data_IF_079450529551
#
_entry.id   IF_079450529551
#
_cell.length_a   1.000
_cell.length_b   1.000
_cell.length_c   1.000
_cell.angle_alpha   90.00
_cell.angle_beta   90.00
_cell.angle_gamma   90.00
#
_symmetry.space_group_name_H-M   'P 1'
#
loop_
_entity.id
_entity.type
_entity.pdbx_description
1 polymer ?
#
# COMPACT_ATOMS: atom_id res chain seq x y z
N UNK A 1 -3.74 25.51 2.54
CA UNK A 1 -1.93 25.12 3.41
C UNK A 1 -1.92 24.20 2.57
N UNK A 2 -0.57 24.27 1.82
CA UNK A 2 0.19 23.47 0.63
C UNK A 2 0.47 22.31 0.91
N UNK A 3 0.18 21.28 -0.37
CA UNK A 3 0.00 20.21 -0.25
C UNK A 3 2.22 19.87 -0.27
N UNK A 4 2.61 20.69 -0.31
CA UNK A 4 4.47 20.33 0.26
C UNK A 4 4.26 19.54 1.69
N UNK A 5 3.49 20.39 2.74
CA UNK A 5 3.79 20.41 3.96
C UNK A 5 3.15 19.27 4.60
N UNK A 6 2.43 18.13 3.64
CA UNK A 6 1.32 16.62 3.95
C UNK A 6 3.09 15.50 3.61
N UNK A 7 3.32 15.88 2.44
CA UNK A 7 4.40 15.15 1.91
C UNK A 7 6.02 15.12 3.22
N UNK A 8 6.45 15.70 3.85
CA UNK A 8 7.49 16.18 4.63
C UNK A 8 6.95 15.45 6.01
N UNK A 9 5.81 16.22 6.55
CA UNK A 9 4.99 14.99 7.80
C UNK A 9 5.42 13.42 8.38
N UNK A 10 4.46 12.99 6.12
CA UNK A 10 4.74 11.53 6.43
C UNK A 10 6.17 11.12 6.44
N UNK A 11 7.16 11.58 5.75
CA UNK A 11 8.62 11.00 5.68
C UNK A 11 9.22 11.10 7.35
N UNK A 12 9.07 12.71 7.87
CA UNK A 12 9.17 13.04 9.11
C UNK A 12 8.80 11.40 9.89
N UNK A 13 7.32 11.35 9.93
CA UNK A 13 6.89 10.44 10.84
C UNK A 13 7.57 8.59 10.59
N UNK A 14 7.70 8.27 8.90
CA UNK A 14 8.35 6.87 9.16
C UNK A 14 9.41 7.01 9.72
N UNK A 15 10.61 8.30 9.60
CA UNK A 15 11.94 8.37 10.04
C UNK A 15 11.89 7.99 11.47
N UNK A 16 10.98 9.08 11.86
CA UNK A 16 11.07 8.67 13.80
C UNK A 16 10.61 7.50 14.81
N UNK A 17 9.29 6.82 13.07
CA UNK A 17 9.02 5.66 13.94
C UNK A 17 10.63 4.74 13.61
N UNK A 18 11.27 4.55 12.64
CA UNK A 18 11.90 3.86 12.51
C UNK A 18 13.04 3.66 13.16
N UNK A 19 13.63 5.04 13.64
CA UNK A 19 14.70 5.19 15.14
C UNK A 19 14.50 4.62 16.16
N UNK A 20 13.18 4.95 16.45
CA UNK A 20 12.40 4.46 17.92
C UNK A 20 12.56 2.97 17.95
N UNK A 21 12.38 2.12 16.31
CA UNK A 21 12.40 0.64 15.99
C UNK A 21 13.75 -0.05 16.36
N UNK A 22 14.62 0.67 15.53
CA UNK A 22 16.22 0.62 15.48
C UNK A 22 15.80 0.46 16.87
N UNK A 23 16.05 1.56 17.90
CA UNK A 23 16.52 1.59 19.38
C UNK A 23 15.61 0.44 19.85
N UNK A 24 14.71 0.68 19.63
CA UNK A 24 14.27 -0.77 20.82
C UNK A 24 14.63 -2.24 20.52
N UNK A 25 14.72 -2.56 18.92
CA UNK A 25 16.16 -3.54 18.70
C UNK A 25 17.48 -3.88 18.93
N UNK A 26 18.05 -2.67 19.29
CA UNK A 26 19.36 -3.08 19.85
C UNK A 26 19.25 -3.02 21.59
N UNK A 27 17.98 -3.24 22.35
CA UNK A 27 18.01 -3.54 23.90
C UNK A 27 17.07 -4.53 23.78
N UNK A 28 16.55 -5.48 22.77
CA UNK A 28 16.10 -6.87 22.46
C UNK A 28 17.04 -7.91 22.13
N UNK A 29 17.74 -8.81 23.62
CA UNK A 29 18.96 -9.17 23.20
C UNK A 29 18.77 -10.81 22.14
N UNK A 30 17.68 -11.55 21.99
CA UNK A 30 17.19 -11.90 20.51
C UNK A 30 17.64 -11.16 18.91
N UNK A 31 17.39 -10.18 19.37
CA UNK A 31 17.06 -9.28 17.96
C UNK A 31 18.14 -8.78 17.72
N UNK A 32 19.10 -8.49 18.59
CA UNK A 32 20.65 -8.41 18.99
C UNK A 32 21.91 -9.32 17.97
N UNK A 33 21.32 -10.35 18.12
CA UNK A 33 22.20 -11.59 17.07
C UNK A 33 21.57 -10.89 15.58
N UNK A 34 20.73 -10.62 15.11
CA UNK A 34 20.81 -9.79 14.03
C UNK A 34 20.53 -8.58 13.79
N UNK A 35 22.18 -7.89 13.61
CA UNK A 35 22.78 -6.75 13.65
C UNK A 35 22.65 -6.45 11.89
N UNK A 36 21.56 -5.16 11.53
CA UNK A 36 21.66 -4.72 10.24
C UNK A 36 22.87 -3.98 9.85
N UNK A 37 23.88 -4.19 8.99
CA UNK A 37 24.73 -4.05 8.29
C UNK A 37 25.04 -2.26 7.90
N UNK A 38 23.48 -1.66 7.27
CA UNK A 38 23.05 -0.81 6.86
C UNK A 38 21.96 0.26 8.05
N UNK A 39 22.49 0.83 8.88
CA UNK A 39 20.93 2.27 9.14
C UNK A 39 19.51 2.11 8.21
N UNK A 40 18.81 1.71 8.95
CA UNK A 40 17.58 1.59 8.17
C UNK A 40 16.97 2.90 8.48
N UNK A 41 16.46 3.90 7.40
CA UNK A 41 15.70 5.26 7.38
C UNK A 41 14.98 4.83 6.19
N UNK A 42 13.92 6.37 6.42
CA UNK A 42 12.92 6.11 5.58
C UNK A 42 12.89 6.57 4.39
N UNK A 43 12.15 5.71 3.78
CA UNK A 43 11.97 5.88 1.84
C UNK A 43 11.85 7.88 1.50
N UNK A 44 13.17 7.47 0.78
CA UNK A 44 12.56 9.10 -0.44
C UNK A 44 11.46 9.52 -0.85
N UNK A 45 11.04 10.29 -1.15
CA UNK A 45 9.31 10.88 -1.58
C UNK A 45 9.38 9.86 -3.29
N UNK A 46 10.83 9.97 -3.91
CA UNK A 46 10.33 9.59 -5.53
C UNK A 46 10.35 7.80 -5.36
N UNK A 47 10.98 7.49 -4.38
CA UNK A 47 10.88 5.81 -4.08
C UNK A 47 9.69 5.60 -3.50
N UNK A 48 8.95 6.32 -2.41
CA UNK A 48 7.28 5.79 -1.74
C UNK A 48 6.72 5.86 -2.89
N UNK A 49 6.47 7.58 -4.28
CA UNK A 49 6.02 7.31 -5.57
C UNK A 49 5.71 5.79 -5.94
N UNK A 50 7.19 5.29 -6.61
CA UNK A 50 7.82 4.18 -7.62
C UNK A 50 6.72 3.15 -6.82
N UNK A 51 6.85 3.36 -5.31
CA UNK A 51 6.56 1.70 -4.81
C UNK A 51 5.09 2.13 -4.75
N UNK A 52 4.19 2.97 -4.50
CA UNK A 52 2.99 3.24 -4.27
C UNK A 52 2.30 3.11 -6.11
N UNK A 53 2.97 3.72 -6.83
CA UNK A 53 2.82 3.35 -8.42
C UNK A 53 3.05 1.63 -9.06
N UNK A 54 3.92 0.71 -8.58
CA UNK A 54 4.20 -0.45 -8.64
C UNK A 54 2.91 -1.17 -7.87
N UNK A 55 2.99 -0.63 -6.57
CA UNK A 55 1.71 -1.35 -5.86
C UNK A 55 0.31 -1.18 -6.20
N UNK A 56 0.00 0.11 -6.85
CA UNK A 56 -1.17 0.05 -8.00
C UNK A 56 -1.82 -0.94 -9.22
N UNK A 57 -0.11 -0.37 -9.94
CA UNK A 57 -0.26 -1.34 -10.88
C UNK A 57 -0.34 -2.66 -11.12
N UNK A 58 0.32 -3.31 -10.08
CA UNK A 58 0.08 -4.84 -10.00
C UNK A 58 -1.08 -5.01 -9.46
N UNK A 59 -1.56 -4.31 -8.26
CA UNK A 59 -3.34 -4.97 -7.97
C UNK A 59 -4.20 -4.38 -9.12
N UNK A 60 -4.00 -3.78 -9.94
CA UNK A 60 -4.91 -3.10 -10.68
C UNK A 60 -4.79 -4.81 -11.96
N UNK A 61 -3.77 -5.28 -12.48
CA UNK A 61 -3.77 -6.12 -12.87
C UNK A 61 -4.44 -7.31 -12.13
N UNK A 62 -4.04 -7.70 -11.71
CA UNK A 62 -4.37 -8.74 -10.78
C UNK A 62 -5.63 -8.81 -10.44
N UNK A 63 -6.44 -7.50 -10.14
CA UNK A 63 -7.73 -7.39 -10.15
C UNK A 63 -8.99 -7.91 -10.91
N UNK A 64 -8.01 -6.84 -11.85
CA UNK A 64 -8.52 -7.49 -13.65
C UNK A 64 -8.58 -8.67 -13.76
N UNK A 65 -7.59 -9.48 -13.75
CA UNK A 65 -7.16 -10.75 -14.52
C UNK A 65 -7.88 -11.49 -13.72
N UNK A 66 -8.11 -11.64 -12.60
CA UNK A 66 -9.25 -12.31 -11.42
C UNK A 66 -10.63 -12.06 -12.29
N UNK A 67 -11.03 -10.77 -11.98
CA UNK A 67 -12.29 -10.51 -13.33
C UNK A 67 -12.29 -11.92 -14.29
N UNK A 68 -11.34 -11.18 -15.00
CA UNK A 68 -11.39 -12.08 -16.86
C UNK A 68 -11.88 -13.09 -16.31
N UNK A 69 -11.29 -13.62 -15.48
CA UNK A 69 -10.69 -15.31 -15.33
C UNK A 69 -12.16 -15.67 -15.11
N UNK A 70 -12.75 -15.06 -14.15
CA UNK A 70 -14.03 -15.61 -13.49
C UNK A 70 -15.06 -15.12 -14.73
N UNK A 71 -15.42 -13.98 -15.58
CA UNK A 71 -16.14 -13.77 -16.38
C UNK A 71 -16.09 -14.72 -17.39
N UNK A 72 -14.44 -15.46 -18.06
CA UNK A 72 -15.37 -16.33 -18.99
C UNK A 72 -15.29 -18.03 -18.26
N UNK A 73 -15.40 -18.08 -17.09
CA UNK A 73 -16.24 -19.35 -15.98
C UNK A 73 -17.65 -18.99 -15.75
N UNK A 74 -18.11 -17.68 -16.16
CA UNK A 74 -19.86 -17.43 -15.31
C UNK A 74 -20.83 -17.45 -16.51
N UNK A 75 -21.79 -18.53 -15.84
CA UNK A 75 -22.69 -18.98 -16.48
C UNK A 75 -24.08 -17.66 -16.34
N UNK A 76 -24.83 -17.46 -17.20
CA UNK A 76 -25.41 -16.14 -17.12
C UNK A 76 -26.66 -16.23 -15.99
N UNK A 77 -27.06 -17.29 -15.21
CA UNK A 77 -27.21 -17.67 -14.18
C UNK A 77 -27.10 -17.11 -12.66
N UNK A 78 -25.40 -16.89 -12.69
CA UNK A 78 -24.58 -16.40 -11.77
C UNK A 78 -24.27 -14.76 -11.55
N UNK A 79 -25.06 -14.23 -12.90
CA UNK A 79 -24.52 -12.62 -13.53
C UNK A 79 -24.99 -11.74 -12.31
N UNK A 80 -26.03 -11.63 -11.80
CA UNK A 80 -26.75 -10.57 -11.07
C UNK A 80 -26.03 -10.77 -9.59
N UNK A 81 -25.48 -12.16 -8.79
CA UNK A 81 -24.96 -11.96 -7.40
C UNK A 81 -23.18 -11.42 -7.85
N UNK A 82 -22.60 -12.07 -9.27
CA UNK A 82 -21.54 -11.04 -9.50
C UNK A 82 -21.53 -9.40 -9.41
N UNK A 83 -22.43 -9.28 -10.17
CA UNK A 83 -22.69 -7.46 -10.51
C UNK A 83 -23.20 -6.81 -8.79
N UNK A 84 -23.58 -7.54 -8.09
CA UNK A 84 -23.77 -6.63 -6.77
C UNK A 84 -22.46 -7.07 -6.12
N UNK A 85 -21.64 -8.20 -6.03
CA UNK A 85 -20.12 -8.06 -5.49
C UNK A 85 -19.69 -6.97 -6.08
N UNK A 86 -19.85 -6.74 -7.33
CA UNK A 86 -18.57 -5.57 -7.88
C UNK A 86 -19.32 -4.27 -7.44
N UNK A 87 -20.43 -4.07 -7.73
CA UNK A 87 -21.03 -2.73 -7.00
C UNK A 87 -20.28 -2.02 -5.36
N UNK A 88 -20.67 -3.59 -4.91
CA UNK A 88 -19.75 -3.14 -3.55
C UNK A 88 -18.41 -3.21 -3.45
N UNK A 89 -17.34 -3.71 -4.13
CA UNK A 89 -16.10 -3.24 -4.41
C UNK A 89 -15.62 -1.84 -4.76
N UNK A 90 -16.52 -1.64 -5.86
CA UNK A 90 -16.60 -0.45 -6.93
C UNK A 90 -17.14 0.85 -5.89
N UNK A 91 -17.77 0.66 -4.59
CA UNK A 91 -18.54 1.56 -3.99
C UNK A 91 -17.15 1.97 -2.65
N UNK A 92 -16.00 0.64 -2.66
CA UNK A 92 -15.44 0.47 -1.58
C UNK A 92 -14.32 1.53 -1.90
N UNK A 93 -13.74 1.49 -3.47
CA UNK A 93 -12.49 1.94 -4.09
C UNK A 93 -12.57 3.29 -4.15
N UNK A 94 -14.27 3.89 -4.36
CA UNK A 94 -14.03 5.48 -3.87
C UNK A 94 -13.63 6.61 -2.85
N UNK A 95 -13.71 5.65 -1.90
CA UNK A 95 -12.48 6.16 -0.62
C UNK A 95 -11.34 6.61 -1.12
N UNK A 96 -10.77 5.41 -1.40
CA UNK A 96 -9.37 5.00 -1.45
C UNK A 96 -8.58 5.86 -2.67
N UNK A 97 -8.81 6.20 -3.57
CA UNK A 97 -8.16 7.06 -4.90
C UNK A 97 -7.93 8.38 -4.56
N UNK A 98 -8.55 9.28 -3.54
CA UNK A 98 -8.22 10.40 -2.57
C UNK A 98 -7.03 10.42 -1.88
N UNK A 99 -6.52 9.04 -1.15
CA UNK A 99 -5.77 9.04 -0.16
C UNK A 99 -4.33 8.71 -0.87
N UNK A 100 -4.58 8.27 -1.85
CA UNK A 100 -3.22 7.28 -2.26
C UNK A 100 -2.53 8.29 -3.42
N UNK A 101 -3.12 9.06 -4.69
CA UNK A 101 -2.34 10.06 -5.15
C UNK A 101 -1.87 11.48 -4.73
N UNK A 102 -2.62 11.98 -3.21
CA UNK A 102 -1.98 12.73 -2.77
C UNK A 102 -0.95 12.74 -1.69
N UNK A 103 -0.56 11.41 -1.63
CA UNK A 103 0.82 11.28 -1.07
C UNK A 103 1.82 11.43 -2.07
#
# INVERSE_FOLDING_TARGET
MSKKKRLISCRVYWQELIETLAWAQDRTPLANLIRWRDKPVALSIVQARLVGLAHFSVGYIFTYAAFLIALHRVNLVNLGEWFVSISHFFRWRRGYTFFYFDI
#
